data_IF_010928865364
#
_entry.id   IF_010928865364
#
_cell.length_a   1.000
_cell.length_b   1.000
_cell.length_c   1.000
_cell.angle_alpha   90.00
_cell.angle_beta   90.00
_cell.angle_gamma   90.00
#
_symmetry.space_group_name_H-M   'P 1'
#
loop_
_entity.id
_entity.type
_entity.pdbx_description
1 polymer ?
#
# COMPACT_ATOMS: atom_id res chain seq x y z
N UNK A 1 -4.73 -6.65 -20.31
CA UNK A 1 -4.15 -6.09 -19.50
C UNK A 1 -4.19 -4.65 -19.67
N UNK A 2 -4.53 -4.23 -19.51
CA UNK A 2 -4.35 -2.48 -19.29
C UNK A 2 -3.16 -2.05 -17.93
N UNK A 3 -2.86 -1.09 -18.22
CA UNK A 3 -1.80 -0.47 -17.21
C UNK A 3 -2.74 -0.40 -15.60
N UNK A 4 -3.83 -0.35 -15.37
CA UNK A 4 -4.48 -0.52 -14.00
C UNK A 4 -4.11 -2.12 -13.66
N UNK A 5 -4.91 -2.93 -14.77
CA UNK A 5 -4.58 -4.29 -14.06
C UNK A 5 -3.09 -4.51 -13.73
N UNK A 6 -2.09 -4.70 -14.25
CA UNK A 6 -0.65 -4.67 -14.30
C UNK A 6 -0.33 -4.23 -13.02
N UNK A 7 -0.82 -2.79 -12.36
CA UNK A 7 -0.52 -2.68 -11.39
C UNK A 7 -0.60 -3.31 -10.12
N UNK A 8 -2.40 -3.53 -10.03
CA UNK A 8 -2.58 -4.00 -9.72
C UNK A 8 -2.88 -5.65 -9.22
N UNK A 9 -2.15 -6.88 -10.24
CA UNK A 9 -1.24 -7.50 -10.52
C UNK A 9 -0.05 -7.75 -9.09
N UNK A 10 0.64 -6.61 -9.97
CA UNK A 10 2.04 -6.20 -8.90
C UNK A 10 1.58 -6.18 -7.38
N UNK A 11 0.64 -5.08 -7.01
CA UNK A 11 0.26 -4.98 -5.66
C UNK A 11 -0.02 -6.02 -4.87
N UNK A 12 -0.82 -7.26 -5.68
CA UNK A 12 -1.65 -8.24 -5.23
C UNK A 12 -1.10 -9.21 -5.06
N UNK A 13 0.50 -9.64 -5.80
CA UNK A 13 1.43 -10.43 -5.87
C UNK A 13 2.44 -10.49 -4.31
N UNK A 14 2.91 -8.92 -4.86
CA UNK A 14 3.34 -8.14 -3.19
C UNK A 14 2.74 -8.61 -1.92
N UNK A 15 1.20 -8.43 -1.71
CA UNK A 15 0.12 -8.82 -0.98
C UNK A 15 0.24 -9.93 -0.11
N UNK A 16 0.21 -11.23 -0.96
CA UNK A 16 0.52 -12.29 -1.04
C UNK A 16 1.54 -13.11 -0.34
N UNK A 17 2.54 -12.23 -1.09
CA UNK A 17 3.88 -12.98 -0.61
C UNK A 17 4.04 -12.23 0.33
N UNK A 18 4.40 -10.67 1.15
CA UNK A 18 4.06 -10.40 2.74
C UNK A 18 3.03 -11.18 3.82
N UNK A 19 1.97 -11.52 3.35
CA UNK A 19 1.56 -12.30 4.20
C UNK A 19 1.92 -14.00 4.52
N UNK A 20 2.16 -14.33 3.58
CA UNK A 20 2.20 -15.96 3.27
C UNK A 20 3.68 -16.41 3.44
N UNK A 21 4.57 -15.89 2.54
CA UNK A 21 6.10 -15.84 2.37
C UNK A 21 7.10 -15.78 3.43
N UNK A 22 7.41 -16.58 4.34
CA UNK A 22 8.20 -16.00 4.95
C UNK A 22 10.01 -15.46 4.52
N UNK A 23 9.72 -15.43 3.42
CA UNK A 23 11.33 -15.32 2.83
C UNK A 23 10.67 -13.74 1.99
N UNK A 24 9.72 -13.22 2.37
CA UNK A 24 9.03 -12.20 1.96
C UNK A 24 10.05 -11.02 3.16
N UNK A 25 10.46 -10.12 2.04
CA UNK A 25 10.94 -8.61 3.20
C UNK A 25 9.98 -8.35 4.20
N UNK A 26 8.62 -8.13 4.09
CA UNK A 26 7.53 -7.43 4.87
C UNK A 26 7.01 -8.72 5.80
N UNK A 27 7.54 -9.84 5.60
CA UNK A 27 6.78 -11.23 6.39
C UNK A 27 6.68 -10.31 7.70
N UNK A 28 7.79 -10.40 7.96
CA UNK A 28 7.49 -10.10 9.59
C UNK A 28 6.71 -8.65 10.12
N UNK A 29 6.20 -7.65 9.25
CA UNK A 29 5.31 -6.96 9.01
C UNK A 29 3.73 -7.49 8.91
N UNK A 30 3.44 -8.24 8.72
CA UNK A 30 2.63 -8.77 8.21
C UNK A 30 2.09 -10.38 8.82
N UNK A 31 1.89 -10.94 7.77
CA UNK A 31 2.66 -12.68 8.11
C UNK A 31 2.93 -13.20 9.40
N UNK A 32 4.01 -12.62 9.83
CA UNK A 32 4.75 -12.41 10.66
C UNK A 32 4.15 -12.05 12.55
N UNK A 33 2.95 -11.55 12.17
CA UNK A 33 2.28 -10.71 13.19
C UNK A 33 0.42 -11.32 13.19
N UNK A 34 0.35 -12.39 12.33
CA UNK A 34 -0.85 -12.90 12.03
C UNK A 34 -1.60 -11.80 10.97
N UNK A 35 -1.56 -11.17 10.50
CA UNK A 35 -2.17 -10.17 9.29
C UNK A 35 -2.09 -10.81 7.66
N UNK A 36 -3.43 -11.65 7.52
CA UNK A 36 -3.81 -12.24 6.44
C UNK A 36 -4.51 -11.17 5.56
N UNK A 37 -4.50 -11.90 4.23
CA UNK A 37 -5.59 -11.21 3.24
C UNK A 37 -7.39 -12.34 3.21
N UNK A 38 -8.09 -11.32 3.04
CA UNK A 38 -9.50 -11.66 2.59
C UNK A 38 -9.62 -13.19 2.09
N UNK A 39 -10.08 -14.20 2.42
CA UNK A 39 -9.96 -15.41 1.53
C UNK A 39 -10.34 -15.05 0.24
N UNK A 40 -11.61 -14.30 -0.27
CA UNK A 40 -11.88 -13.91 -1.87
C UNK A 40 -10.72 -13.07 -2.63
N UNK A 41 -10.06 -12.23 -2.15
CA UNK A 41 -8.55 -11.46 -2.49
C UNK A 41 -7.63 -12.87 -2.87
N UNK A 42 -7.74 -13.92 -1.54
CA UNK A 42 -6.53 -14.62 -1.90
C UNK A 42 -6.97 -16.02 -2.98
N UNK A 43 -8.02 -15.95 -3.05
CA UNK A 43 -8.22 -17.61 -3.72
C UNK A 43 -8.90 -16.70 -5.09
N UNK A 44 -8.83 -16.14 -5.45
CA UNK A 44 -9.52 -15.30 -6.82
C UNK A 44 -8.62 -13.99 -6.85
N UNK A 45 -8.10 -13.72 -7.88
CA UNK A 45 -7.68 -12.54 -8.58
C UNK A 45 -8.61 -11.03 -9.13
N UNK A 46 -9.19 -11.54 -9.70
CA UNK A 46 -10.91 -11.03 -9.86
C UNK A 46 -10.89 -10.13 -8.72
N UNK A 47 -11.78 -10.97 -8.17
CA UNK A 47 -12.22 -10.25 -7.32
C UNK A 47 -11.69 -9.06 -6.08
N UNK A 48 -10.24 -9.44 -6.22
CA UNK A 48 -9.19 -8.35 -5.91
C UNK A 48 -9.43 -7.22 -6.80
N UNK A 49 -9.49 -7.40 -8.27
CA UNK A 49 -9.62 -6.43 -9.23
C UNK A 49 -10.77 -5.39 -9.26
N UNK A 50 -11.83 -6.25 -9.13
CA UNK A 50 -13.04 -5.68 -8.91
C UNK A 50 -13.17 -4.54 -7.92
N UNK A 51 -12.59 -5.19 -6.49
CA UNK A 51 -13.08 -4.65 -5.73
C UNK A 51 -12.00 -2.98 -5.59
N UNK A 52 -11.11 -3.04 -6.39
CA UNK A 52 -9.64 -2.11 -6.26
C UNK A 52 -9.71 -1.02 -7.53
N UNK A 53 -10.08 -1.40 -8.53
CA UNK A 53 -9.89 -0.92 -9.86
C UNK A 53 -10.64 0.59 -9.88
N UNK A 54 -11.65 0.59 -9.17
CA UNK A 54 -11.94 2.18 -9.10
C UNK A 54 -11.64 2.87 -7.51
N UNK A 55 -10.76 2.10 -6.81
CA UNK A 55 -10.03 3.39 -5.48
C UNK A 55 -8.85 3.95 -6.20
N UNK A 56 -8.27 3.53 -7.52
CA UNK A 56 -7.25 3.62 -7.69
C UNK A 56 -7.09 5.05 -7.80
N UNK A 57 -5.47 5.45 -7.34
CA UNK A 57 -5.55 6.81 -7.29
C UNK A 57 -5.47 7.46 -9.44
N UNK A 58 -5.40 8.73 -9.01
CA UNK A 58 -5.50 9.36 -10.85
C UNK A 58 -3.97 9.26 -11.04
N UNK A 59 -2.73 9.17 -10.27
CA UNK A 59 -1.45 8.79 -10.74
C UNK A 59 -1.00 7.55 -10.06
N UNK A 60 -0.78 6.38 -10.88
CA UNK A 60 -0.26 5.09 -10.22
C UNK A 60 1.52 5.59 -9.80
N UNK A 61 1.97 6.60 -10.31
CA UNK A 61 3.53 6.97 -10.08
C UNK A 61 3.89 6.99 -8.34
N UNK A 62 4.37 6.15 -7.93
CA UNK A 62 4.88 5.87 -6.73
C UNK A 62 3.62 5.72 -5.37
N UNK A 63 2.92 4.87 -6.01
CA UNK A 63 2.03 4.52 -4.67
C UNK A 63 2.15 3.27 -4.82
N UNK A 64 1.90 2.58 -3.56
CA UNK A 64 1.80 1.26 -2.60
C UNK A 64 0.33 1.35 -2.03
N UNK A 65 0.02 -0.17 -2.10
CA UNK A 65 -1.26 0.21 -0.91
C UNK A 65 -0.34 -0.36 0.48
N UNK A 66 -0.93 0.10 1.30
CA UNK A 66 -1.14 -0.14 2.94
C UNK A 66 -2.29 -0.76 3.51
N UNK A 67 -2.26 -1.07 4.68
CA UNK A 67 -3.47 -1.03 5.74
C UNK A 67 -3.87 0.18 6.55
N UNK A 68 -5.02 0.32 6.54
CA UNK A 68 -5.94 1.44 7.19
C UNK A 68 -5.56 0.92 8.57
N UNK A 69 -5.90 -0.42 9.40
CA UNK A 69 -5.97 -0.43 10.55
C UNK A 69 -4.73 -1.39 10.74
N UNK A 70 -3.87 -1.88 11.22
CA UNK A 70 -2.88 -2.87 10.98
C UNK A 70 -3.09 -3.89 11.93
N UNK A 71 -4.01 -4.37 12.74
CA UNK A 71 -4.44 -5.32 12.99
C UNK A 71 -5.89 -6.15 12.67
N UNK A 72 -5.93 -5.59 11.38
CA UNK A 72 -7.05 -6.14 10.61
C UNK A 72 -6.52 -6.65 9.04
N UNK A 73 -7.08 -7.70 8.60
CA UNK A 73 -6.44 -8.15 7.29
C UNK A 73 -6.51 -7.31 6.14
N UNK A 74 -5.99 -7.93 4.71
CA UNK A 74 -6.23 -7.27 3.70
C UNK A 74 -7.01 -7.65 3.07
N UNK A 75 -8.33 -6.46 3.25
CA UNK A 75 -9.80 -6.44 2.68
C UNK A 75 -10.27 -5.01 2.43
N UNK A 76 -11.28 -5.42 1.59
CA UNK A 76 -12.08 -3.69 1.35
C UNK A 76 -12.70 -3.38 2.31
N UNK A 77 -12.03 -2.29 2.36
CA UNK A 77 -12.72 -1.12 3.29
C UNK A 77 -11.55 -0.99 4.25
N UNK A 78 -10.66 -1.93 4.67
CA UNK A 78 -9.16 -1.80 5.05
C UNK A 78 -7.76 -1.48 4.50
N UNK A 79 -7.83 -0.84 3.19
CA UNK A 79 -6.59 -1.01 2.35
C UNK A 79 -6.86 0.66 2.32
N UNK A 80 -5.83 1.63 1.54
CA UNK A 80 -5.76 2.47 1.18
C UNK A 80 -4.59 2.83 0.46
N UNK A 81 -4.19 3.64 -0.87
CA UNK A 81 -2.93 3.72 -1.50
C UNK A 81 -1.93 4.96 -0.95
N UNK A 82 -0.88 4.70 -0.32
CA UNK A 82 -0.39 5.48 0.11
C UNK A 82 1.08 6.11 -0.49
N UNK A 83 1.63 6.70 -0.56
CA UNK A 83 2.78 7.29 -1.21
C UNK A 83 3.72 6.18 -0.89
N UNK A 84 4.91 5.63 -2.09
CA UNK A 84 6.07 4.60 -1.23
C UNK A 84 7.71 5.70 -0.80
N UNK A 85 7.07 6.88 -1.42
CA UNK A 85 8.26 7.75 -1.00
C UNK A 85 8.69 8.16 0.37
N UNK A 86 9.82 8.07 0.51
CA UNK A 86 10.57 8.07 2.14
C UNK A 86 9.95 9.02 2.98
N UNK A 87 9.29 10.15 2.62
CA UNK A 87 9.17 11.65 2.67
C UNK A 87 7.58 11.60 3.72
N UNK A 88 7.71 10.52 4.57
CA UNK A 88 6.16 9.92 5.52
C UNK A 88 5.55 11.82 6.04
N UNK A 89 6.21 12.92 5.66
CA UNK A 89 5.70 14.00 6.55
C UNK A 89 5.86 15.66 6.00
N UNK A 90 5.84 15.58 4.08
CA UNK A 90 5.73 16.73 3.54
C UNK A 90 4.34 17.02 3.54
N UNK A 91 3.77 16.36 3.85
CA UNK A 91 2.06 16.75 4.28
C UNK A 91 1.57 17.88 5.82
N UNK A 92 1.73 18.57 6.09
CA UNK A 92 0.63 19.04 7.08
C UNK A 92 -0.51 18.80 6.39
N UNK A 93 -1.21 18.31 7.69
CA UNK A 93 -2.78 17.88 7.56
C UNK A 93 -3.42 18.84 6.90
N UNK A 94 -3.28 20.56 6.86
CA UNK A 94 -3.99 21.81 5.91
C UNK A 94 -3.70 21.23 4.38
N UNK A 95 -2.65 20.48 3.89
CA UNK A 95 -2.02 20.36 2.58
C UNK A 95 -1.10 21.33 2.06
N UNK A 96 -0.39 22.07 3.14
CA UNK A 96 0.68 23.10 2.64
C UNK A 96 2.13 22.25 2.63
N UNK A 97 2.88 22.49 1.65
CA UNK A 97 4.22 21.97 1.59
C UNK A 97 5.17 22.37 2.71
N UNK A 98 6.03 22.43 3.00
CA UNK A 98 6.97 22.69 4.14
C UNK A 98 7.97 23.47 3.36
N UNK A 99 8.01 24.47 3.79
CA UNK A 99 9.28 25.26 3.27
C UNK A 99 10.44 25.13 2.71
N UNK A 100 11.09 24.68 1.45
CA UNK A 100 12.61 24.01 1.29
C UNK A 100 14.14 24.92 2.20
N UNK A 101 13.33 26.04 2.83
CA UNK A 101 14.50 26.50 3.36
C UNK A 101 14.66 25.66 4.81
N UNK A 102 13.72 25.25 5.88
CA UNK A 102 13.95 24.43 6.53
C UNK A 102 14.28 23.45 6.53
N UNK A 103 14.28 22.74 5.64
CA UNK A 103 14.70 21.42 5.48
C UNK A 103 16.30 21.42 5.77
N UNK A 104 17.27 22.50 4.91
CA UNK A 104 18.16 22.38 5.00
C UNK A 104 19.10 22.65 6.20
N UNK A 105 18.37 23.83 7.20
CA UNK A 105 19.09 23.53 8.55
C UNK A 105 19.41 22.95 9.47
N UNK A 106 18.29 21.75 9.40
CA UNK A 106 18.49 20.99 10.23
C UNK A 106 20.02 19.65 10.05
N UNK A 107 20.94 20.32 9.11
CA UNK A 107 21.62 19.32 8.90
C UNK A 107 23.53 20.15 9.19
N UNK A 108 23.06 21.26 9.80
CA UNK A 108 24.47 22.13 10.61
C UNK A 108 24.43 21.55 11.78
#
# INVERSE_FOLDING_TARGET
MTIKERFLKQQHAWMIGACYSRKHPDFHRYGGVDVSVAPRWKECFDTFVNDMIDTLPRSLSERRMALRNPRRPFEPGNVEWVFASKHRGLRAPDGTLPDASEARSRRA
#
